data_IF_401920031816
#
_entry.id   IF_401920031816
#
_cell.length_a   1.000
_cell.length_b   1.000
_cell.length_c   1.000
_cell.angle_alpha   90.00
_cell.angle_beta   90.00
_cell.angle_gamma   90.00
#
_symmetry.space_group_name_H-M   'P 1'
#
loop_
_entity.id
_entity.type
_entity.pdbx_description
1 polymer ?
#
# COMPACT_ATOMS: atom_id res chain seq x y z
N UNK A 1 -12.70 -11.06 -8.60
CA UNK A 1 -12.40 -10.57 -6.63
C UNK A 1 -12.55 -12.12 -6.20
N UNK A 2 -12.04 -12.11 -4.97
CA UNK A 2 -12.32 -12.84 -3.66
C UNK A 2 -14.15 -13.19 -3.39
N UNK A 3 -14.20 -14.28 -2.70
CA UNK A 3 -15.36 -14.43 -2.31
C UNK A 3 -15.20 -14.66 -0.43
N UNK A 4 -15.91 -14.65 0.25
CA UNK A 4 -15.78 -15.00 1.36
C UNK A 4 -16.89 -15.55 2.41
N UNK A 5 -16.69 -16.96 2.52
CA UNK A 5 -17.84 -17.60 2.80
C UNK A 5 -17.57 -18.19 4.15
N UNK A 6 -18.92 -17.97 5.11
CA UNK A 6 -19.61 -18.35 6.22
C UNK A 6 -19.38 -20.24 6.20
N UNK A 7 -19.10 -20.46 7.20
CA UNK A 7 -19.02 -22.40 7.42
C UNK A 7 -20.40 -22.47 7.53
N UNK A 8 -21.14 -21.97 8.13
CA UNK A 8 -22.56 -22.29 8.68
C UNK A 8 -23.59 -22.12 7.48
N UNK A 9 -23.57 -20.50 6.70
CA UNK A 9 -24.51 -20.44 5.50
C UNK A 9 -23.95 -20.54 4.06
N UNK A 10 -22.68 -20.97 4.11
CA UNK A 10 -22.45 -21.41 2.68
C UNK A 10 -21.59 -22.78 2.75
N UNK A 11 -21.98 -23.76 3.44
CA UNK A 11 -21.89 -25.29 3.52
C UNK A 11 -21.64 -26.13 2.34
N UNK A 12 -22.95 -25.84 1.01
CA UNK A 12 -22.91 -26.64 -0.36
C UNK A 12 -21.71 -25.96 -0.72
N UNK A 13 -21.72 -24.43 -0.97
CA UNK A 13 -19.93 -24.02 -1.70
C UNK A 13 -19.09 -24.80 -0.95
N UNK A 14 -18.66 -24.36 -0.28
CA UNK A 14 -17.71 -24.61 0.70
C UNK A 14 -17.24 -26.36 0.56
N UNK A 15 -18.51 -27.25 0.12
CA UNK A 15 -18.41 -28.64 -0.26
C UNK A 15 -17.76 -28.83 -1.36
N UNK A 16 -19.06 -27.82 -2.57
CA UNK A 16 -18.62 -27.81 -3.58
C UNK A 16 -16.49 -27.86 -4.09
N UNK A 17 -15.97 -26.46 -3.44
CA UNK A 17 -15.05 -26.10 -3.49
C UNK A 17 -13.88 -27.17 -3.39
N UNK A 18 -14.18 -28.24 -1.94
CA UNK A 18 -13.15 -28.59 -1.75
C UNK A 18 -12.95 -30.34 -1.92
N UNK A 19 -13.92 -30.64 -2.88
CA UNK A 19 -14.26 -31.60 -3.66
C UNK A 19 -12.87 -31.76 -4.93
N UNK A 20 -12.25 -32.81 -4.59
CA UNK A 20 -11.02 -33.00 -5.93
C UNK A 20 -11.04 -32.55 -7.09
N UNK A 21 -12.72 -32.95 -7.40
CA UNK A 21 -13.05 -32.13 -8.53
C UNK A 21 -13.20 -30.55 -9.27
N UNK A 22 -13.31 -29.82 -8.24
CA UNK A 22 -12.99 -28.56 -7.92
C UNK A 22 -11.94 -28.12 -8.66
N UNK A 23 -10.54 -29.31 -8.83
CA UNK A 23 -9.71 -28.58 -8.72
C UNK A 23 -8.90 -26.93 -8.02
N UNK A 24 -9.55 -26.80 -6.64
CA UNK A 24 -8.91 -25.84 -5.78
C UNK A 24 -7.89 -26.52 -5.16
N UNK A 25 -6.84 -25.98 -4.44
CA UNK A 25 -6.21 -26.39 -3.67
C UNK A 25 -6.63 -26.12 -2.59
N UNK A 26 -6.50 -26.82 -0.90
CA UNK A 26 -7.38 -26.57 0.34
C UNK A 26 -6.34 -25.91 1.07
N UNK A 27 -6.25 -24.91 2.03
CA UNK A 27 -5.15 -24.35 2.85
C UNK A 27 -6.09 -24.43 4.25
N UNK A 28 -5.51 -25.01 5.08
CA UNK A 28 -6.18 -24.34 6.62
C UNK A 28 -5.19 -23.63 7.40
N UNK A 29 -5.37 -22.74 7.69
CA UNK A 29 -4.50 -21.40 8.36
C UNK A 29 -4.67 -21.84 9.52
N UNK A 30 -5.56 -22.06 10.17
CA UNK A 30 -5.87 -22.45 11.75
C UNK A 30 -4.63 -23.16 12.29
N UNK A 31 -4.15 -23.97 11.38
CA UNK A 31 -2.93 -24.65 12.08
C UNK A 31 -1.85 -23.80 12.58
N UNK A 32 -1.68 -22.84 11.79
CA UNK A 32 -0.40 -21.86 12.49
C UNK A 32 -1.32 -20.89 12.98
N UNK A 33 -2.12 -20.36 12.54
CA UNK A 33 -3.41 -19.25 13.66
C UNK A 33 -3.33 -19.50 15.08
N UNK A 34 -3.78 -20.75 15.26
CA UNK A 34 -4.45 -21.00 16.47
C UNK A 34 -3.35 -20.93 18.32
N UNK A 35 -2.28 -21.85 17.33
CA UNK A 35 -1.06 -21.07 18.47
C UNK A 35 -1.02 -20.18 18.85
N UNK A 36 -0.90 -19.17 17.76
CA UNK A 36 -0.08 -18.21 17.91
C UNK A 36 -1.23 -16.52 18.38
N UNK A 37 -2.35 -17.14 18.14
CA UNK A 37 -3.67 -16.48 19.09
C UNK A 37 -3.61 -16.41 20.67
N UNK A 38 -3.02 -17.81 20.87
CA UNK A 38 -2.93 -17.82 22.23
C UNK A 38 -1.92 -17.78 22.54
N UNK A 39 -0.62 -17.38 22.14
CA UNK A 39 0.80 -17.01 22.77
C UNK A 39 0.61 -15.52 22.83
N UNK A 40 -0.64 -14.88 21.89
CA UNK A 40 -0.93 -13.47 22.03
C UNK A 40 -1.55 -13.21 23.41
N UNK A 41 -2.44 -13.97 23.66
CA UNK A 41 -3.20 -13.79 24.86
C UNK A 41 -2.25 -14.09 25.89
N UNK A 42 -1.16 -15.21 26.20
CA UNK A 42 -0.80 -15.48 26.69
C UNK A 42 0.92 -15.72 26.62
N UNK A 43 1.55 -14.66 27.07
CA UNK A 43 2.84 -14.82 25.95
C UNK A 43 3.97 -15.43 26.79
N UNK A 44 3.52 -15.86 28.08
CA UNK A 44 4.27 -16.92 28.87
C UNK A 44 4.77 -18.64 27.93
N UNK A 45 3.10 -18.48 27.28
CA UNK A 45 3.44 -19.87 26.55
C UNK A 45 3.94 -19.65 25.23
N UNK A 46 4.44 -18.62 24.68
CA UNK A 46 5.07 -18.76 23.47
C UNK A 46 6.53 -19.60 23.68
N UNK A 47 7.05 -19.84 22.41
CA UNK A 47 8.21 -20.60 22.21
C UNK A 47 8.11 -22.38 23.01
N UNK A 48 7.42 -22.17 23.42
CA UNK A 48 7.60 -23.91 23.91
C UNK A 48 7.17 -24.87 23.15
N UNK A 49 7.62 -25.88 22.92
CA UNK A 49 7.18 -26.97 21.69
C UNK A 49 6.29 -27.33 22.39
N UNK A 50 5.03 -27.00 21.60
CA UNK A 50 4.07 -27.87 22.18
C UNK A 50 4.25 -28.84 22.33
N UNK A 51 3.66 -29.62 23.37
CA UNK A 51 4.21 -31.08 23.46
C UNK A 51 3.34 -31.92 24.97
N UNK A 52 2.91 -31.03 25.74
CA UNK A 52 2.37 -31.13 26.87
C UNK A 52 0.99 -31.92 26.91
N UNK A 53 0.33 -32.12 27.34
CA UNK A 53 -1.32 -32.67 27.36
C UNK A 53 -1.73 -31.97 27.97
N UNK A 54 -1.75 -31.02 28.94
CA UNK A 54 -1.82 -29.76 29.66
C UNK A 54 -2.80 -28.59 28.88
N UNK A 55 -1.03 -28.53 28.08
CA UNK A 55 -1.15 -27.33 27.18
C UNK A 55 -2.07 -27.36 25.93
N UNK A 56 -2.32 -28.73 25.75
CA UNK A 56 -3.39 -28.93 24.75
C UNK A 56 -4.81 -29.22 24.89
N UNK A 57 -4.35 -29.35 26.40
CA UNK A 57 -6.20 -29.13 27.03
C UNK A 57 -6.89 -27.78 27.31
N UNK A 58 -5.90 -27.12 27.92
CA UNK A 58 -6.14 -25.82 27.70
C UNK A 58 -6.23 -24.85 26.34
N UNK A 59 -5.76 -25.22 25.27
CA UNK A 59 -6.06 -24.95 23.99
C UNK A 59 -7.53 -25.22 23.77
N UNK A 60 -7.76 -26.92 23.95
CA UNK A 60 -8.85 -27.07 23.54
C UNK A 60 -10.30 -26.68 23.94
N UNK A 61 -9.76 -26.42 25.95
CA UNK A 61 -11.22 -25.69 26.41
C UNK A 61 -11.27 -24.52 26.33
N UNK A 62 -10.44 -23.63 25.69
CA UNK A 62 -10.30 -22.08 24.99
C UNK A 62 -10.98 -21.90 23.77
N UNK A 63 -11.01 -22.70 22.81
CA UNK A 63 -11.14 -23.39 21.24
C UNK A 63 -12.91 -23.81 21.85
N UNK A 64 -13.33 -24.46 22.99
CA UNK A 64 -14.73 -24.98 23.43
C UNK A 64 -14.86 -23.64 24.12
N UNK A 65 -14.57 -22.81 24.73
CA UNK A 65 -15.01 -21.48 25.29
C UNK A 65 -15.12 -20.65 24.10
N UNK A 66 -14.46 -20.42 23.13
CA UNK A 66 -14.89 -19.30 21.96
C UNK A 66 -15.92 -19.89 21.37
N UNK A 67 -16.75 -20.69 21.28
CA UNK A 67 -17.97 -21.61 20.01
C UNK A 67 -17.24 -22.26 19.41
N UNK A 68 -18.21 -22.76 18.68
CA UNK A 68 -17.43 -23.49 17.36
C UNK A 68 -16.05 -22.29 16.80
N UNK A 69 -14.91 -23.05 16.33
CA UNK A 69 -13.83 -22.40 16.00
C UNK A 69 -14.46 -22.58 14.71
N UNK A 70 -15.97 -22.58 13.79
CA UNK A 70 -16.43 -22.17 12.75
C UNK A 70 -17.16 -20.86 12.72
N UNK A 71 -17.36 -20.63 13.94
CA UNK A 71 -18.02 -19.25 13.93
C UNK A 71 -17.24 -17.95 13.99
N UNK A 72 -15.61 -17.98 13.93
CA UNK A 72 -14.72 -17.45 14.13
C UNK A 72 -13.56 -17.28 12.82
N UNK A 73 -14.27 -18.38 12.03
CA UNK A 73 -14.17 -19.04 10.54
C UNK A 73 -14.27 -18.20 9.51
N UNK A 74 -13.76 -18.35 8.67
CA UNK A 74 -13.70 -17.51 7.46
C UNK A 74 -13.22 -19.01 6.13
N UNK A 75 -13.93 -18.89 5.04
CA UNK A 75 -13.16 -19.26 3.79
C UNK A 75 -13.02 -18.34 2.80
N UNK A 76 -11.97 -18.20 2.24
CA UNK A 76 -11.63 -17.32 1.13
C UNK A 76 -11.60 -18.35 0.12
N UNK A 77 -12.15 -17.74 -0.69
CA UNK A 77 -11.65 -18.01 -2.13
C UNK A 77 -11.01 -17.32 -2.97
N UNK A 78 -9.66 -17.33 -3.75
CA UNK A 78 -9.14 -16.73 -4.53
C UNK A 78 -9.23 -17.80 -5.89
N UNK A 79 -10.10 -16.92 -6.65
CA UNK A 79 -9.71 -17.80 -8.11
C UNK A 79 -9.02 -17.60 -8.84
N UNK A 80 -8.40 -17.09 -8.75
CA UNK A 80 -6.99 -16.16 -9.95
C UNK A 80 -5.95 -17.79 -9.50
N UNK A 81 -6.00 -18.16 -8.16
CA UNK A 81 -5.11 -19.05 -7.44
C UNK A 81 -5.25 -20.01 -7.62
N UNK A 82 -6.68 -20.84 -7.97
CA UNK A 82 -7.11 -21.65 -7.35
C UNK A 82 -6.97 -22.16 -6.15
N UNK A 83 -6.80 -21.53 -4.77
CA UNK A 83 -7.26 -21.60 -3.96
C UNK A 83 -8.24 -21.23 -3.04
N UNK A 84 -8.71 -22.16 -2.30
CA UNK A 84 -9.56 -21.83 -0.73
C UNK A 84 -9.09 -22.26 0.45
N UNK A 85 -8.94 -21.21 0.98
CA UNK A 85 -8.52 -21.17 2.71
C UNK A 85 -9.35 -20.38 3.62
N UNK A 86 -9.51 -21.70 4.43
CA UNK A 86 -9.74 -21.40 5.85
C UNK A 86 -8.84 -20.57 6.90
N UNK A 87 -9.74 -18.85 7.55
CA UNK A 87 -9.08 -18.49 8.06
C UNK A 87 -9.55 -18.10 9.36
N UNK A 88 -9.22 -17.09 10.47
CA UNK A 88 -9.80 -16.58 11.38
C UNK A 88 -10.48 -15.08 10.72
N UNK A 89 -11.94 -15.00 11.68
CA UNK A 89 -12.19 -13.30 10.45
C UNK A 89 -11.87 -12.72 10.96
N UNK A 90 -12.45 -11.58 10.31
CA UNK A 90 -11.99 -9.85 9.88
C UNK A 90 -11.21 -9.46 11.36
N UNK A 91 -11.26 -10.10 12.89
CA UNK A 91 -10.90 -9.40 13.76
C UNK A 91 -9.90 -9.96 13.85
N UNK A 92 -9.96 -11.26 14.32
CA UNK A 92 -8.97 -12.61 14.78
C UNK A 92 -7.53 -12.49 14.17
N UNK A 93 -8.12 -12.18 12.57
CA UNK A 93 -6.91 -12.58 11.51
C UNK A 93 -5.97 -11.24 11.38
N UNK A 94 -6.65 -9.85 11.64
CA UNK A 94 -5.82 -8.33 11.81
C UNK A 94 -4.84 -8.54 13.41
N UNK A 95 -5.72 -8.88 14.30
CA UNK A 95 -4.76 -9.23 15.72
C UNK A 95 -3.93 -10.04 15.81
N UNK A 96 -3.78 -11.28 14.90
CA UNK A 96 -2.56 -12.32 14.38
C UNK A 96 -1.30 -11.01 13.73
N UNK A 97 -1.71 -10.61 12.37
CA UNK A 97 -0.98 -9.84 11.86
C UNK A 97 -0.08 -9.03 12.36
N UNK A 98 -1.11 -8.37 13.50
CA UNK A 98 -0.35 -6.99 14.15
C UNK A 98 0.15 -6.77 15.70
N UNK A 99 0.11 -7.98 16.12
CA UNK A 99 0.30 -8.17 17.55
C UNK A 99 1.74 -7.87 17.87
N UNK A 100 2.43 -8.60 16.98
CA UNK A 100 4.22 -8.85 16.82
C UNK A 100 4.68 -7.36 16.87
N UNK A 101 4.05 -6.39 16.78
CA UNK A 101 4.43 -4.71 16.40
C UNK A 101 3.87 -3.59 17.34
N UNK A 102 2.95 -4.53 18.12
CA UNK A 102 2.08 -3.62 18.97
C UNK A 102 2.55 -2.34 20.07
N UNK A 103 3.86 -2.65 19.82
CA UNK A 103 4.91 -1.98 20.70
C UNK A 103 5.66 -0.70 19.66
N UNK A 104 5.90 -0.57 18.65
CA UNK A 104 6.12 -0.20 17.48
C UNK A 104 5.28 0.57 16.74
N UNK A 105 4.17 0.28 16.75
CA UNK A 105 2.78 0.93 16.20
C UNK A 105 1.65 0.51 17.64
N UNK A 106 1.24 1.48 18.49
CA UNK A 106 0.16 1.10 19.63
C UNK A 106 -0.64 0.56 19.35
N UNK A 107 -1.71 -0.09 20.13
CA UNK A 107 -3.21 -0.51 19.85
C UNK A 107 -3.68 0.78 19.08
N UNK A 108 -4.06 2.03 20.13
CA UNK A 108 -4.42 2.91 19.51
C UNK A 108 -4.16 3.71 18.07
N UNK A 109 -2.83 3.29 17.66
CA UNK A 109 -2.17 3.85 16.34
C UNK A 109 -2.80 2.80 15.19
N UNK A 110 -2.34 1.56 15.76
CA UNK A 110 -3.19 -0.05 14.68
C UNK A 110 -4.63 0.78 14.55
N UNK A 111 -5.12 1.20 15.64
CA UNK A 111 -7.16 1.67 15.62
C UNK A 111 -7.09 2.48 14.44
N UNK A 112 -6.73 3.25 14.54
CA UNK A 112 -6.26 4.91 13.59
C UNK A 112 -5.80 4.37 12.58
N UNK A 113 -4.71 3.60 12.11
CA UNK A 113 -4.56 2.94 10.60
C UNK A 113 -5.15 2.13 10.01
N UNK A 114 -5.85 1.21 10.29
CA UNK A 114 -6.57 0.29 10.11
C UNK A 114 -7.92 0.76 9.44
N UNK A 115 -8.34 1.97 10.33
CA UNK A 115 -9.91 2.58 9.86
C UNK A 115 -9.55 4.03 8.92
N UNK A 116 -8.65 4.45 8.80
CA UNK A 116 -7.78 5.46 7.88
C UNK A 116 -8.39 4.85 6.57
N UNK A 117 -8.63 5.89 5.48
CA UNK A 117 -8.79 5.70 4.17
C UNK A 117 -7.86 6.51 3.54
N UNK A 118 -6.94 5.69 2.75
CA UNK A 118 -5.41 5.53 1.98
C UNK A 118 -6.11 6.12 0.49
N UNK A 119 -5.80 7.08 0.20
CA UNK A 119 -6.03 7.27 -1.28
C UNK A 119 -4.35 7.18 -2.19
N UNK A 120 -4.19 5.84 -3.40
CA UNK A 120 -3.38 5.67 -3.82
C UNK A 120 -3.61 5.69 -5.43
N UNK A 121 -2.82 6.97 -6.29
CA UNK A 121 -3.08 7.28 -7.49
C UNK A 121 -1.90 7.36 -8.21
N UNK A 122 -1.92 6.41 -8.96
CA UNK A 122 -0.61 5.71 -9.42
C UNK A 122 -0.10 4.62 -9.20
N UNK A 123 0.24 3.39 -9.37
CA UNK A 123 0.58 1.71 -8.82
C UNK A 123 1.79 1.18 -9.44
N UNK A 124 2.79 2.27 -10.27
CA UNK A 124 4.16 1.72 -10.29
C UNK A 124 4.35 1.95 -9.48
N UNK A 125 5.51 3.33 -8.25
CA UNK A 125 5.82 3.49 -7.12
C UNK A 125 4.64 3.35 -6.07
N UNK A 126 3.52 3.91 -6.36
CA UNK A 126 2.44 3.33 -5.13
C UNK A 126 1.87 2.00 -5.00
N UNK A 127 2.33 0.97 -5.93
CA UNK A 127 2.05 -0.27 -5.66
C UNK A 127 3.00 -0.72 -4.05
N UNK A 128 4.45 -0.39 -4.44
CA UNK A 128 5.32 -0.41 -3.09
C UNK A 128 4.51 0.28 -2.17
N UNK A 129 4.30 1.57 -1.88
CA UNK A 129 3.89 2.37 -0.83
C UNK A 129 2.24 1.20 -0.33
N UNK A 130 1.29 1.27 -0.63
CA UNK A 130 0.20 0.18 -0.65
C UNK A 130 0.50 -1.29 -0.43
N UNK A 131 1.76 -1.90 -0.49
CA UNK A 131 1.90 -2.95 -0.16
C UNK A 131 2.56 -2.72 1.49
N UNK A 132 3.36 -1.59 1.49
CA UNK A 132 4.00 -1.63 2.29
C UNK A 132 2.96 -0.79 3.64
N UNK A 133 1.89 -0.22 3.62
CA UNK A 133 0.82 0.56 4.09
C UNK A 133 -0.06 -0.90 4.47
N UNK A 134 -0.63 -1.49 3.83
CA UNK A 134 -1.02 -3.18 3.54
C UNK A 134 -0.33 -4.14 5.01
N UNK A 135 1.15 -3.96 4.71
CA UNK A 135 1.82 -4.94 6.08
C UNK A 135 2.03 -4.11 6.84
N UNK A 136 1.44 -2.79 7.27
CA UNK A 136 1.78 -2.04 8.62
C UNK A 136 0.19 -2.14 9.31
N UNK A 137 -1.02 -2.98 8.22
CA UNK A 137 -1.95 -2.98 9.10
C UNK A 137 -3.22 -1.98 8.00
N UNK A 138 -3.14 -1.02 7.10
CA UNK A 138 -3.83 -0.05 7.22
C UNK A 138 -4.76 -1.49 5.89
N UNK A 139 -5.99 -1.31 6.34
CA UNK A 139 -7.02 -1.99 5.64
C UNK A 139 -8.36 -1.14 4.24
N UNK A 140 -8.32 -0.17 4.60
CA UNK A 140 -8.89 0.54 3.03
C UNK A 140 -8.26 1.90 2.47
N UNK A 141 -8.72 1.23 1.02
CA UNK A 141 -7.75 2.14 0.18
C UNK A 141 -8.91 2.64 -1.23
N UNK A 142 -8.62 3.51 -1.24
CA UNK A 142 -8.91 4.41 -3.08
C UNK A 142 -7.89 3.66 -4.05
N UNK A 143 -8.08 3.11 -5.24
CA UNK A 143 -6.87 2.96 -5.88
C UNK A 143 -7.24 3.33 -7.10
N UNK A 144 -6.21 4.27 -7.88
CA UNK A 144 -6.40 5.10 -8.98
C UNK A 144 -5.41 4.43 -9.77
N UNK A 145 -5.53 3.68 -11.20
CA UNK A 145 -5.22 3.28 -12.01
C UNK A 145 -5.33 2.81 -13.67
N UNK A 146 -5.01 3.21 -14.25
CA UNK A 146 -5.22 2.67 -15.46
C UNK A 146 -4.55 2.10 -17.01
N UNK A 147 -3.15 1.86 -15.88
CA UNK A 147 -1.75 1.04 -17.04
C UNK A 147 -2.33 -0.22 -16.81
N UNK A 148 -1.72 -1.10 -17.65
CA UNK A 148 -1.29 -2.54 -17.58
C UNK A 148 -0.33 -2.44 -17.28
N UNK A 149 -0.06 -4.10 -16.94
CA UNK A 149 1.30 -4.67 -16.67
C UNK A 149 2.05 -5.01 -18.08
N UNK A 150 3.20 -4.24 -18.50
CA UNK A 150 4.43 -4.28 -19.43
C UNK A 150 5.55 -5.14 -18.82
N UNK A 151 6.21 -5.71 -19.43
CA UNK A 151 8.06 -6.45 -19.46
C UNK A 151 8.75 -5.19 -18.51
N UNK A 152 8.62 -4.07 -18.94
CA UNK A 152 9.73 -3.10 -18.69
C UNK A 152 9.10 -2.50 -17.00
N UNK A 153 7.63 -2.98 -16.67
CA UNK A 153 7.18 -3.06 -15.11
C UNK A 153 8.51 -3.73 -14.40
N UNK A 154 8.17 -5.60 -14.89
CA UNK A 154 8.87 -6.15 -13.48
C UNK A 154 10.08 -5.81 -13.26
N UNK A 155 10.66 -4.99 -13.34
CA UNK A 155 11.82 -4.59 -12.88
C UNK A 155 12.04 -4.00 -11.44
N UNK A 156 10.74 -3.36 -11.23
CA UNK A 156 9.97 -2.52 -10.18
C UNK A 156 9.00 -2.68 -9.45
N UNK A 157 7.91 -3.65 -9.97
CA UNK A 157 6.90 -4.14 -9.31
C UNK A 157 6.95 -5.48 -9.28
N UNK A 158 6.53 -5.71 -7.92
CA UNK A 158 6.44 -7.17 -7.95
C UNK A 158 5.41 -8.20 -8.51
N UNK A 159 5.34 -8.24 -9.67
CA UNK A 159 4.16 -9.19 -10.44
C UNK A 159 5.21 -10.38 -11.52
N UNK A 160 4.55 -11.39 -12.07
CA UNK A 160 4.81 -12.38 -12.30
C UNK A 160 4.89 -12.36 -13.79
N UNK A 161 5.60 -12.87 -14.55
CA UNK A 161 5.71 -12.83 -16.19
C UNK A 161 4.40 -13.58 -16.55
N UNK A 162 3.81 -14.31 -16.44
CA UNK A 162 2.48 -14.98 -16.33
C UNK A 162 1.07 -14.15 -16.01
N UNK A 163 1.73 -12.73 -15.22
CA UNK A 163 0.48 -11.37 -15.21
C UNK A 163 0.56 -10.32 -16.43
N UNK A 164 1.92 -10.41 -17.22
CA UNK A 164 1.70 -9.51 -18.68
C UNK A 164 0.42 -9.28 -19.15
N UNK A 165 -0.34 -8.45 -19.25
CA UNK A 165 -1.35 -7.64 -20.47
C UNK A 165 -2.56 -7.42 -19.16
N UNK A 166 -2.26 -7.76 -17.74
CA UNK A 166 -3.17 -8.02 -16.65
C UNK A 166 -3.31 -6.60 -16.36
N UNK A 167 -4.78 -5.61 -16.03
CA UNK A 167 -4.40 -3.97 -15.43
C UNK A 167 -3.56 -4.29 -13.83
N UNK A 168 -3.09 -3.49 -13.72
CA UNK A 168 -1.36 -3.04 -12.94
C UNK A 168 -2.55 -2.81 -11.40
N UNK A 169 -4.16 -2.35 -11.38
CA UNK A 169 -4.73 -2.28 -10.52
C UNK A 169 -5.11 -3.58 -9.93
N UNK A 170 -5.59 -4.21 -10.70
CA UNK A 170 -6.08 -5.91 -10.67
C UNK A 170 -5.29 -6.35 -10.09
N UNK A 171 -3.38 -6.44 -10.49
CA UNK A 171 -2.30 -7.15 -9.64
C UNK A 171 -2.65 -6.57 -8.39
N UNK A 172 -2.44 -5.40 -8.19
CA UNK A 172 -2.64 -4.27 -6.70
C UNK A 172 -3.67 -5.40 -5.57
N UNK A 173 -5.22 -5.45 -6.27
CA UNK A 173 -6.00 -6.12 -5.69
C UNK A 173 -5.53 -7.60 -5.25
N UNK A 174 -5.45 -8.23 -6.02
CA UNK A 174 -5.14 -9.43 -5.74
C UNK A 174 -3.94 -9.93 -4.69
N UNK A 175 -2.64 -9.08 -4.83
CA UNK A 175 -1.69 -8.74 -4.05
C UNK A 175 -2.19 -8.05 -2.66
N UNK A 176 -3.09 -7.51 -2.46
CA UNK A 176 -3.43 -6.75 -1.15
C UNK A 176 -4.56 -7.87 -0.82
N UNK A 177 -5.36 -8.65 -1.44
CA UNK A 177 -6.24 -9.45 -0.90
C UNK A 177 -5.24 -10.46 -0.38
N UNK A 178 -4.39 -11.14 -1.15
CA UNK A 178 -3.64 -12.01 -0.49
C UNK A 178 -3.04 -11.98 0.93
N UNK A 179 -2.57 -10.56 1.29
CA UNK A 179 -2.08 -9.90 2.41
C UNK A 179 -2.86 -10.13 3.40
N UNK A 180 -4.45 -9.40 3.23
CA UNK A 180 -5.45 -9.28 4.35
C UNK A 180 -6.72 -9.42 3.28
N UNK A 181 -7.47 -10.59 3.39
CA UNK A 181 -8.51 -10.76 2.47
C UNK A 181 -9.88 -9.82 2.59
N UNK A 182 -9.75 -9.14 3.93
CA UNK A 182 -10.70 -8.21 5.09
C UNK A 182 -10.67 -6.72 4.60
N UNK A 183 -9.88 -6.76 3.53
CA UNK A 183 -8.98 -4.97 3.46
C UNK A 183 -10.26 -4.44 2.19
N UNK A 184 -10.69 -3.63 2.17
CA UNK A 184 -11.51 -2.67 1.68
C UNK A 184 -10.94 -1.76 0.62
N UNK A 185 -11.14 -2.18 -0.53
CA UNK A 185 -10.39 -1.62 -2.06
C UNK A 185 -11.88 -1.30 -3.01
N UNK A 186 -11.56 0.43 -2.78
CA UNK A 186 -12.31 0.75 -4.15
C UNK A 186 -11.31 1.28 -5.21
N UNK A 187 -11.87 1.25 -6.26
CA UNK A 187 -10.77 1.29 -7.14
C UNK A 187 -11.83 2.46 -8.63
N UNK A 188 -10.87 3.04 -9.20
CA UNK A 188 -10.64 4.14 -10.44
C UNK A 188 -9.98 3.27 -11.30
N UNK A 189 -10.02 2.53 -12.53
CA UNK A 189 -10.03 2.08 -13.50
C UNK A 189 -9.41 2.82 -14.55
N UNK A 190 -9.62 4.25 -14.72
CA UNK A 190 -9.49 4.89 -15.78
C UNK A 190 -8.35 6.42 -15.14
N UNK A 191 -8.39 5.64 -13.73
CA UNK A 191 -6.82 6.39 -13.62
C UNK A 191 -7.60 7.54 -12.30
N UNK A 192 -6.96 8.49 -12.05
CA UNK A 192 -7.53 9.48 -11.08
C UNK A 192 -7.89 10.57 -12.42
N UNK A 193 -8.62 11.44 -12.54
CA UNK A 193 -9.49 12.34 -13.34
C UNK A 193 -10.41 13.40 -12.49
N UNK A 194 -10.55 14.40 -13.16
CA UNK A 194 -10.84 15.56 -12.76
C UNK A 194 -12.30 15.40 -12.45
N UNK A 195 -13.04 15.00 -13.55
CA UNK A 195 -14.20 14.57 -12.81
C UNK A 195 -15.13 13.52 -12.30
N UNK A 196 -13.96 12.77 -11.90
CA UNK A 196 -13.70 11.98 -10.54
C UNK A 196 -13.01 12.04 -9.06
N UNK A 197 -12.55 13.20 -9.48
CA UNK A 197 -11.70 13.52 -7.97
C UNK A 197 -12.69 14.08 -7.25
N UNK A 198 -13.97 14.61 -6.76
CA UNK A 198 -14.21 14.11 -5.96
C UNK A 198 -15.53 13.03 -5.18
N UNK A 199 -15.27 12.09 -5.99
CA UNK A 199 -15.67 11.00 -5.33
C UNK A 199 -14.30 10.23 -4.56
N UNK A 200 -12.80 9.93 -5.64
CA UNK A 200 -11.91 9.53 -4.81
C UNK A 200 -11.52 10.37 -3.46
N UNK A 201 -11.13 11.19 -3.69
CA UNK A 201 -11.02 12.28 -2.72
C UNK A 201 -12.00 12.24 -1.27
N UNK A 202 -13.70 12.17 -1.65
CA UNK A 202 -14.50 11.93 -1.01
C UNK A 202 -14.48 13.28 0.41
N UNK A 203 -15.51 12.95 1.24
CA UNK A 203 -16.01 14.39 2.05
C UNK A 203 -16.45 13.26 3.36
N UNK A 204 -16.40 14.21 4.59
CA UNK A 204 -16.93 13.64 5.46
C UNK A 204 -16.29 12.21 6.18
N UNK A 205 -16.87 11.05 6.65
CA UNK A 205 -16.19 10.03 6.81
C UNK A 205 -15.65 9.04 5.51
N UNK A 206 -16.26 9.69 4.39
CA UNK A 206 -15.62 9.05 3.07
C UNK A 206 -14.42 9.87 2.61
N UNK A 207 -13.45 10.68 3.40
CA UNK A 207 -12.92 11.94 3.00
C UNK A 207 -11.46 10.92 2.86
N UNK A 208 -10.23 10.77 2.08
CA UNK A 208 -9.28 10.25 2.42
C UNK A 208 -8.74 10.87 3.83
N UNK A 209 -7.87 10.24 4.40
CA UNK A 209 -6.58 10.96 5.68
C UNK A 209 -5.67 11.10 5.05
N UNK A 210 -5.11 10.74 3.99
CA UNK A 210 -3.87 10.85 2.66
C UNK A 210 -3.98 10.56 1.34
N UNK A 211 -3.48 11.56 0.63
CA UNK A 211 -3.53 10.63 -0.70
C UNK A 211 -1.92 10.73 -0.90
N UNK A 212 -1.44 9.14 -1.73
CA UNK A 212 0.06 8.74 -2.45
C UNK A 212 -0.56 9.32 -3.51
N UNK A 213 0.21 9.98 -3.89
CA UNK A 213 0.49 10.92 -5.39
C UNK A 213 1.54 10.07 -5.95
N UNK A 214 1.32 9.40 -7.14
CA UNK A 214 2.34 8.37 -7.84
C UNK A 214 2.20 8.56 -9.09
N UNK A 215 1.18 9.46 -9.51
CA UNK A 215 0.85 9.52 -11.32
C UNK A 215 1.77 10.26 -12.03
N UNK A 216 2.02 9.68 -13.50
CA UNK A 216 3.15 10.59 -14.37
C UNK A 216 2.47 11.56 -14.93
N UNK A 217 1.47 11.75 -14.95
CA UNK A 217 0.59 12.88 -15.52
C UNK A 217 0.98 14.34 -14.84
N UNK A 218 1.84 15.20 -15.06
CA UNK A 218 1.81 16.33 -14.53
C UNK A 218 0.87 16.92 -14.43
N UNK A 219 -0.24 17.08 -15.25
CA UNK A 219 -1.35 18.00 -15.07
C UNK A 219 -2.47 17.42 -14.06
N UNK A 220 -2.12 16.00 -13.99
CA UNK A 220 -3.39 15.07 -12.96
C UNK A 220 -2.61 15.24 -11.48
N UNK A 221 -1.53 15.35 -11.44
CA UNK A 221 -0.62 15.77 -10.55
C UNK A 221 -0.63 17.25 -9.75
N UNK A 222 -0.60 18.13 -10.39
CA UNK A 222 -1.44 19.52 -10.04
C UNK A 222 -2.67 19.63 -9.46
N UNK A 223 -3.56 19.35 -10.57
CA UNK A 223 -5.44 18.84 -9.90
C UNK A 223 -5.28 18.10 -8.97
N UNK A 224 -4.77 17.18 -8.74
CA UNK A 224 -5.12 16.37 -7.21
C UNK A 224 -4.26 16.90 -6.34
N UNK A 225 -3.52 18.00 -6.32
CA UNK A 225 -2.78 18.73 -5.12
C UNK A 225 -3.87 20.03 -5.17
N UNK A 226 -4.12 20.50 -6.09
CA UNK A 226 -5.12 21.58 -5.85
C UNK A 226 -6.50 21.50 -4.79
N UNK A 227 -7.11 20.25 -5.26
CA UNK A 227 -8.36 19.48 -4.84
C UNK A 227 -7.62 19.05 -3.09
N UNK A 228 -7.14 18.01 -2.88
CA UNK A 228 -6.61 17.91 -1.96
C UNK A 228 -6.38 19.24 -0.85
N UNK A 229 -5.36 20.15 -1.35
CA UNK A 229 -5.50 21.67 -0.39
C UNK A 229 -6.81 22.13 0.03
N UNK A 230 -7.88 22.36 -1.25
CA UNK A 230 -9.23 22.90 -1.19
C UNK A 230 -9.69 21.67 0.30
N UNK A 231 -9.68 20.84 -0.02
CA UNK A 231 -10.00 19.61 0.89
C UNK A 231 -9.82 19.17 2.16
N UNK A 232 -8.51 19.78 2.52
CA UNK A 232 -7.88 20.02 3.67
C UNK A 232 -6.94 18.49 3.87
N UNK A 233 -6.54 17.63 2.92
CA UNK A 233 -5.90 16.64 2.59
C UNK A 233 -4.46 16.45 2.46
N UNK A 234 -4.01 15.84 3.34
CA UNK A 234 -2.11 15.61 2.72
C UNK A 234 -2.30 15.14 2.03
N UNK A 235 -0.95 15.69 1.37
CA UNK A 235 -0.74 14.92 -0.22
C UNK A 235 0.87 13.92 0.69
N UNK A 236 1.34 12.95 0.09
CA UNK A 236 2.42 12.31 0.01
C UNK A 236 2.82 11.50 -1.38
N UNK A 237 4.38 12.40 -1.39
CA UNK A 237 4.72 11.82 -3.01
C UNK A 237 6.22 11.47 -3.06
N UNK A 238 6.44 10.41 -3.18
CA UNK A 238 8.21 9.58 -3.44
C UNK A 238 8.24 10.19 -4.81
N UNK A 239 9.74 9.94 -5.06
CA UNK A 239 10.41 9.71 -6.19
C UNK A 239 11.53 9.59 -6.20
N UNK A 240 11.93 8.01 -6.92
CA UNK A 240 12.79 7.28 -6.61
C UNK A 240 14.30 8.21 -7.05
N UNK A 241 15.29 8.22 -6.64
CA UNK A 241 16.66 8.64 -7.34
C UNK A 241 17.95 7.62 -7.60
N UNK A 242 18.24 6.46 -8.19
CA UNK A 242 19.30 5.60 -7.89
C UNK A 242 18.57 4.25 -6.92
N UNK A 243 19.40 4.32 -6.17
CA UNK A 243 18.97 3.38 -5.12
C UNK A 243 17.89 4.34 -3.85
N UNK A 244 18.06 5.55 -3.99
CA UNK A 244 17.40 6.60 -2.74
C UNK A 244 16.45 7.20 -3.72
N UNK A 245 15.69 8.01 -2.44
CA UNK A 245 14.47 8.23 -2.82
C UNK A 245 14.20 9.50 -1.99
N UNK A 246 13.74 10.69 -2.51
CA UNK A 246 12.87 11.75 -1.99
C UNK A 246 11.37 11.95 -1.33
N UNK A 247 11.53 12.00 -0.36
CA UNK A 247 10.12 11.75 0.13
C UNK A 247 9.17 13.50 0.28
N UNK A 248 7.79 13.65 -0.67
CA UNK A 248 7.25 14.88 -0.41
C UNK A 248 6.65 14.74 0.31
N UNK A 249 6.64 15.85 1.80
CA UNK A 249 5.29 15.82 2.66
C UNK A 249 4.55 17.28 2.13
N UNK A 250 3.23 17.38 1.54
CA UNK A 250 2.49 18.63 1.59
C UNK A 250 1.12 18.52 2.50
N UNK A 251 1.48 18.73 4.11
CA UNK A 251 0.74 18.80 5.32
C UNK A 251 -0.36 20.12 5.31
N UNK A 252 -1.64 20.09 3.93
CA UNK A 252 -2.99 20.72 3.56
C UNK A 252 -3.64 20.43 4.62
N UNK A 253 -3.71 19.87 5.38
CA UNK A 253 -4.60 19.65 6.89
C UNK A 253 -4.04 20.90 7.96
N UNK A 254 -2.98 20.67 7.86
CA UNK A 254 -1.98 22.13 8.57
C UNK A 254 -1.83 23.85 8.17
N UNK A 255 -1.05 23.27 6.87
CA UNK A 255 -0.74 24.64 5.83
C UNK A 255 -1.78 24.52 4.95
N UNK A 256 -3.26 24.99 4.75
CA UNK A 256 -3.91 25.22 3.89
C UNK A 256 -3.76 26.29 2.60
N UNK A 257 -2.69 26.97 2.56
CA UNK A 257 -1.96 27.90 1.72
C UNK A 257 -0.79 27.70 1.23
N UNK A 258 -0.13 26.41 1.73
CA UNK A 258 0.97 26.06 1.32
C UNK A 258 0.97 26.10 -0.18
N UNK A 259 2.16 26.09 -0.99
CA UNK A 259 2.67 26.02 -2.39
C UNK A 259 2.46 24.45 -2.74
N UNK A 260 2.03 24.13 -4.00
CA UNK A 260 2.66 23.19 -4.21
C UNK A 260 3.49 22.97 -4.77
N UNK A 261 4.06 21.10 -4.04
CA UNK A 261 5.44 20.78 -4.25
C UNK A 261 6.51 21.50 -4.19
N UNK A 262 5.41 22.29 -2.37
CA UNK A 262 6.85 23.84 -1.70
C UNK A 262 7.08 24.67 -2.52
N UNK A 263 6.53 25.06 -3.46
CA UNK A 263 7.05 26.02 -3.76
C UNK A 263 7.71 25.91 -6.00
N UNK A 264 8.56 24.36 -5.18
CA UNK A 264 10.05 24.48 -6.63
C UNK A 264 9.44 24.90 -7.98
N UNK A 265 8.16 25.07 -8.18
CA UNK A 265 8.00 24.67 -9.73
C UNK A 265 7.28 26.12 -9.78
N UNK A 266 7.30 27.12 -8.73
CA UNK A 266 6.37 28.18 -9.15
C UNK A 266 4.84 28.12 -8.32
N UNK A 267 3.49 29.29 -9.37
CA UNK A 267 2.28 29.27 -9.40
C UNK A 267 1.71 28.04 -10.51
N UNK A 268 2.03 26.72 -10.53
CA UNK A 268 1.02 25.89 -11.32
C UNK A 268 -0.27 26.15 -11.47
N UNK A 269 -0.82 26.75 -10.58
CA UNK A 269 -2.09 26.97 -11.10
C UNK A 269 -2.99 28.15 -12.11
N UNK A 270 -2.04 29.06 -12.25
CA UNK A 270 -2.43 30.36 -13.72
C UNK A 270 -1.62 29.63 -14.64
N UNK A 271 -0.99 28.81 -15.12
CA UNK A 271 -0.91 28.23 -17.03
C UNK A 271 -1.11 26.90 -16.61
N UNK A 272 -2.20 26.70 -16.96
CA UNK A 272 -2.47 24.95 -16.94
C UNK A 272 -2.35 24.62 -18.28
N UNK A 273 -2.21 25.18 -19.47
CA UNK A 273 -1.65 24.82 -20.87
C UNK A 273 -0.02 24.81 -20.66
N UNK A 274 0.69 25.37 -19.70
CA UNK A 274 2.18 25.05 -19.86
C UNK A 274 2.22 23.26 -19.30
N UNK A 275 1.36 23.01 -18.64
CA UNK A 275 1.25 21.44 -17.58
C UNK A 275 1.02 20.34 -18.95
N UNK A 276 0.87 21.31 -20.39
CA UNK A 276 1.00 20.34 -21.65
C UNK A 276 1.70 20.30 -22.24
N UNK A 277 2.44 21.29 -22.39
CA UNK A 277 3.77 21.80 -23.37
C UNK A 277 4.60 20.95 -23.17
N UNK A 278 5.32 20.09 -24.17
CA UNK A 278 6.72 19.25 -23.72
C UNK A 278 7.85 19.85 -23.15
N UNK A 279 8.19 21.16 -24.08
CA UNK A 279 9.58 22.01 -23.11
C UNK A 279 9.45 22.09 -21.39
N UNK A 280 7.79 22.86 -21.62
CA UNK A 280 7.99 23.55 -20.26
C UNK A 280 7.41 22.10 -19.14
N UNK A 281 6.78 21.26 -19.30
CA UNK A 281 6.85 19.90 -19.01
C UNK A 281 8.05 19.49 -18.27
N UNK A 282 9.58 19.13 -19.16
CA UNK A 282 10.50 19.07 -18.63
C UNK A 282 11.17 19.70 -17.42
N UNK A 283 10.85 21.05 -18.24
CA UNK A 283 11.59 22.24 -16.76
C UNK A 283 10.84 21.94 -15.56
N UNK A 284 9.51 22.25 -15.60
CA UNK A 284 8.24 22.09 -14.11
C UNK A 284 9.17 20.37 -13.52
N UNK A 285 9.11 19.40 -14.42
CA UNK A 285 9.64 18.15 -13.86
C UNK A 285 11.02 18.39 -13.17
N UNK A 286 12.08 19.06 -14.01
CA UNK A 286 13.22 19.70 -13.35
C UNK A 286 13.07 20.36 -12.07
N UNK A 287 12.52 21.36 -11.91
CA UNK A 287 12.18 22.27 -11.05
C UNK A 287 11.64 21.38 -9.50
N UNK A 288 10.61 20.75 -10.00
CA UNK A 288 10.05 19.73 -9.24
C UNK A 288 11.41 18.49 -8.27
N UNK A 289 11.95 17.73 -9.35
CA UNK A 289 12.83 16.96 -8.69
C UNK A 289 14.30 17.83 -7.92
N UNK A 290 14.38 18.89 -8.64
CA UNK A 290 15.42 19.30 -8.66
C UNK A 290 17.32 18.62 -8.84
N UNK A 291 18.31 19.36 -7.67
CA UNK A 291 19.45 18.85 -8.33
C UNK A 291 20.57 17.69 -7.30
N UNK A 292 19.13 17.25 -6.33
CA UNK A 292 19.78 16.52 -4.98
C UNK A 292 20.32 14.72 -5.72
N UNK A 293 19.54 14.91 -6.89
CA UNK A 293 19.79 13.52 -6.93
C UNK A 293 21.31 13.48 -7.22
N UNK A 294 21.17 11.77 -7.24
CA UNK A 294 22.90 10.82 -7.29
C UNK A 294 23.69 11.30 -8.46
N UNK A 295 24.88 11.07 -8.55
CA UNK A 295 25.45 11.60 -9.45
C UNK A 295 25.20 11.12 -10.83
N UNK A 296 24.72 9.38 -10.26
CA UNK A 296 24.09 8.20 -11.45
C UNK A 296 22.94 9.20 -11.83
N UNK A 297 22.06 8.61 -11.34
CA UNK A 297 20.68 9.71 -11.26
C UNK A 297 20.99 10.53 -12.49
N UNK A 298 21.60 11.28 -12.19
CA UNK A 298 21.65 12.74 -12.92
C UNK A 298 22.33 12.25 -14.42
N UNK A 299 23.37 11.73 -14.49
CA UNK A 299 24.04 11.20 -15.70
C UNK A 299 23.48 10.22 -16.41
N UNK A 300 22.33 9.28 -15.98
CA UNK A 300 20.97 8.33 -16.32
C UNK A 300 19.83 9.37 -17.36
N UNK A 301 19.59 10.44 -16.21
CA UNK A 301 18.29 11.33 -16.97
C UNK A 301 19.00 12.21 -18.00
N UNK A 302 20.16 12.57 -18.22
CA UNK A 302 21.04 13.20 -19.21
C UNK A 302 20.88 12.60 -21.05
N UNK A 303 20.62 10.99 -20.49
CA UNK A 303 20.38 10.13 -21.71
C UNK A 303 18.69 9.92 -21.62
N UNK A 304 18.18 10.15 -21.78
CA UNK A 304 16.28 10.05 -21.32
C UNK A 304 16.22 10.88 -22.71
N UNK A 305 15.40 10.50 -24.19
CA UNK A 305 15.31 10.72 -25.22
C UNK A 305 15.93 11.20 -26.34
N UNK A 306 17.89 9.68 -26.05
CA UNK A 306 18.87 9.83 -26.58
C UNK A 306 19.18 8.39 -26.71
N UNK A 307 19.53 8.01 -25.32
CA UNK A 307 19.72 5.97 -25.71
C UNK A 307 18.38 5.63 -24.57
N UNK A 308 17.89 6.59 -23.96
CA UNK A 308 16.70 5.80 -22.63
C UNK A 308 15.66 6.54 -23.18
N UNK A 309 14.34 5.47 -22.86
CA UNK A 309 13.08 5.92 -23.44
C UNK A 309 12.55 6.88 -22.47
N UNK A 310 12.90 6.67 -20.78
CA UNK A 310 11.96 7.46 -19.90
C UNK A 310 12.84 7.35 -18.70
N UNK A 311 12.32 8.19 -17.42
CA UNK A 311 13.31 7.89 -16.76
C UNK A 311 13.41 6.85 -15.83
N UNK A 312 14.60 6.57 -15.52
CA UNK A 312 15.04 5.27 -14.98
C UNK A 312 14.37 4.84 -13.32
N UNK A 313 14.28 3.96 -13.31
CA UNK A 313 13.53 3.84 -11.71
C UNK A 313 14.18 1.97 -11.27
N UNK A 314 14.59 2.30 -10.39
CA UNK A 314 15.32 0.76 -9.68
C UNK A 314 14.40 -0.17 -8.90
N UNK A 315 14.18 -1.10 -8.63
CA UNK A 315 13.75 -2.03 -7.83
C UNK A 315 14.00 -1.53 -6.30
N UNK A 316 14.71 -1.48 -6.18
CA UNK A 316 15.95 -0.95 -4.42
C UNK A 316 15.02 0.50 -4.13
N UNK A 317 15.04 0.88 -5.21
CA UNK A 317 14.42 2.41 -4.80
C UNK A 317 12.94 2.75 -4.53
N UNK A 318 11.96 1.62 -5.66
CA UNK A 318 10.75 1.91 -5.19
C UNK A 318 10.37 1.29 -4.14
N UNK A 319 11.35 0.15 -3.27
CA UNK A 319 11.28 -0.19 -2.30
C UNK A 319 11.55 0.38 -1.20
N UNK A 320 12.27 1.65 -1.18
CA UNK A 320 12.47 2.37 -0.18
C UNK A 320 11.70 3.49 -0.54
N UNK A 321 11.21 4.08 -1.18
CA UNK A 321 10.07 4.75 -1.64
C UNK A 321 8.70 4.69 -1.28
N UNK A 322 8.63 3.38 -1.32
CA UNK A 322 7.23 2.69 -0.85
C UNK A 322 7.51 2.19 0.71
N UNK A 323 8.53 2.28 1.27
CA UNK A 323 9.02 2.55 3.06
C UNK A 323 8.73 3.99 3.33
N UNK A 324 9.19 4.84 2.96
CA UNK A 324 9.56 6.15 3.37
C UNK A 324 7.50 6.78 3.51
N UNK A 325 7.14 6.62 2.07
CA UNK A 325 5.77 6.81 1.94
C UNK A 325 4.89 6.38 2.82
N UNK A 326 4.50 4.99 2.81
CA UNK A 326 3.86 4.21 3.96
C UNK A 326 3.97 4.61 5.57
N UNK A 327 5.39 4.94 5.90
CA UNK A 327 5.49 5.74 6.96
C UNK A 327 5.23 7.00 7.39
N UNK A 328 5.33 7.71 6.66
CA UNK A 328 4.96 9.10 6.31
C UNK A 328 3.29 9.51 6.75
N UNK A 329 2.64 8.21 5.61
CA UNK A 329 1.27 8.51 5.69
C UNK A 329 0.60 7.86 7.30
N UNK A 330 1.26 6.71 7.82
CA UNK A 330 1.15 6.36 8.88
C UNK A 330 1.29 7.66 10.10
N UNK A 331 2.20 7.78 9.85
CA UNK A 331 2.52 9.26 11.07
C UNK A 331 1.65 10.45 10.88
N UNK A 332 1.60 11.17 9.67
CA UNK A 332 0.22 11.64 9.44
C UNK A 332 -1.47 11.37 10.18
N UNK A 333 -1.33 9.65 9.44
CA UNK A 333 -2.69 9.18 10.72
C UNK A 333 -2.47 8.95 12.22
N UNK A 334 -1.73 8.91 12.36
CA UNK A 334 -1.46 8.71 13.55
C UNK A 334 -1.72 9.32 14.84
N UNK A 335 -1.23 11.31 14.06
CA UNK A 335 -0.71 12.47 14.69
C UNK A 335 0.53 12.16 15.07
N UNK A 336 1.68 11.83 14.98
CA UNK A 336 2.65 11.88 15.11
C UNK A 336 3.36 12.86 14.07
N UNK A 337 4.84 13.25 14.27
CA UNK A 337 5.52 14.29 13.87
C UNK A 337 5.88 14.29 12.52
N UNK A 338 5.30 14.61 11.64
CA UNK A 338 5.40 14.35 10.31
C UNK A 338 4.91 15.95 9.46
N UNK A 339 5.90 16.98 9.85
CA UNK A 339 5.93 18.44 8.77
C UNK A 339 5.75 18.37 7.17
N UNK A 340 5.37 19.44 6.85
CA UNK A 340 5.53 19.82 5.23
C UNK A 340 7.26 19.63 4.94
N UNK A 341 7.12 19.18 3.73
CA UNK A 341 9.13 19.70 3.20
C UNK A 341 9.34 18.21 2.38
N UNK A 342 10.32 18.70 2.21
CA UNK A 342 10.81 17.19 1.20
C UNK A 342 12.26 16.69 2.12
N UNK A 343 11.68 15.20 2.36
CA UNK A 343 13.06 14.14 2.81
C UNK A 343 13.80 13.26 2.21
N UNK A 344 14.97 12.97 2.07
CA UNK A 344 15.88 12.49 1.25
C UNK A 344 16.23 11.73 1.97
N UNK A 345 16.39 10.21 1.51
CA UNK A 345 17.10 8.89 2.13
C UNK A 345 17.94 8.72 0.61
N UNK A 346 19.44 8.20 0.93
CA UNK A 346 20.18 7.45 0.36
C UNK A 346 20.91 6.06 0.67
N UNK A 347 20.55 5.28 0.34
CA UNK A 347 21.13 3.87 0.78
C UNK A 347 22.91 4.41 0.53
N UNK A 348 23.50 4.91 -0.91
CA UNK A 348 24.52 4.70 -1.18
C UNK A 348 25.25 5.67 -0.33
N UNK A 349 24.88 6.84 0.42
CA UNK A 349 25.64 7.73 1.80
C UNK A 349 26.15 6.76 2.51
N UNK A 350 25.20 5.52 3.20
CA UNK A 350 25.57 4.92 4.22
C UNK A 350 25.99 3.74 3.70
N UNK A 351 26.75 2.91 2.84
CA UNK A 351 27.33 1.95 2.25
C UNK A 351 28.52 2.58 1.87
N UNK A 352 28.81 3.65 1.22
CA UNK A 352 30.07 3.99 0.88
C UNK A 352 30.94 4.52 2.21
N UNK A 353 30.21 4.92 2.76
CA UNK A 353 30.99 5.63 4.23
C UNK A 353 31.71 4.10 5.19
N UNK A 354 31.76 3.15 4.35
CA UNK A 354 32.18 1.63 5.42
C UNK A 354 33.26 1.45 4.68
N UNK A 355 33.77 2.12 3.78
CA UNK A 355 35.43 2.72 2.78
C UNK A 355 35.83 3.46 3.47
N UNK A 356 36.53 3.89 4.88
CA UNK A 356 37.53 4.05 5.25
C UNK A 356 38.04 3.47 6.45
#
# INVERSE_FOLDING_TARGET
>A
MIEILHPATDRARITALRATASGYRFVDGWTSALPELLAIRHPRLAGRRHGGADDFAALAAMAQAAGSLDEISRYIVYPWRRVLVRLPDAEHFHRLRTARNRWLITAEEQRLWSSALIGVAGLSVGASVLTACSLTGARRFRLAEHDTLGPTNLNRLPASVCDLGEPKLLLAQRRIWEIDPYTEIATYSKGYRTHDASAFLGRGPGRLAVVVEEMDDLAMKVDIRVRARAARIPVVMATDHGDGAFLDVERYDLEPDAPLFGGRAGDLTADRAALTDPARRLEIVHAIVGDAVSPRTRASLAEVGRTLPTWPQLGTAVGVAGALAAAAARAIVCGAPMPSGRYRVDPDELTAAVRA
#
